data_IF_138052013619
#
_entry.id   IF_138052013619
#
_cell.length_a   1.000
_cell.length_b   1.000
_cell.length_c   1.000
_cell.angle_alpha   90.00
_cell.angle_beta   90.00
_cell.angle_gamma   90.00
#
_symmetry.space_group_name_H-M   'P 1'
#
loop_
_entity.id
_entity.type
_entity.pdbx_description
1 polymer ?
#
# COMPACT_ATOMS: atom_id res chain seq x y z
N UNK A 1 -76.25 51.93 -56.84
CA UNK A 1 -77.09 51.56 -55.36
C UNK A 1 -75.84 51.28 -54.87
N UNK A 2 -75.99 52.77 -53.50
CA UNK A 2 -76.44 52.01 -52.00
C UNK A 2 -75.81 51.05 -51.10
N UNK A 3 -75.14 51.22 -50.10
CA UNK A 3 -75.73 51.88 -49.13
C UNK A 3 -74.19 52.32 -48.29
N UNK A 4 -74.11 53.66 -47.51
CA UNK A 4 -73.65 53.62 -46.27
C UNK A 4 -73.84 52.81 -45.20
N UNK A 5 -72.89 52.72 -44.06
CA UNK A 5 -72.78 52.38 -42.93
C UNK A 5 -71.88 52.56 -41.79
N UNK A 6 -72.16 53.89 -40.73
CA UNK A 6 -70.68 54.38 -40.06
C UNK A 6 -70.61 53.66 -38.95
N UNK A 7 -69.41 53.60 -38.14
CA UNK A 7 -69.15 53.81 -36.73
C UNK A 7 -68.04 53.86 -35.91
N UNK A 8 -66.72 55.15 -36.09
CA UNK A 8 -65.94 55.12 -35.43
C UNK A 8 -65.66 54.61 -34.18
N UNK A 9 -64.40 53.85 -34.23
CA UNK A 9 -63.69 53.80 -32.68
C UNK A 9 -62.53 53.75 -32.64
N UNK A 10 -61.69 54.45 -31.73
CA UNK A 10 -60.45 54.78 -30.93
C UNK A 10 -59.81 53.26 -30.61
N UNK A 11 -58.75 53.21 -30.81
CA UNK A 11 -58.09 52.14 -29.84
C UNK A 11 -56.72 51.93 -30.05
N UNK A 12 -55.80 52.13 -29.28
CA UNK A 12 -54.82 52.12 -28.82
C UNK A 12 -53.03 51.46 -29.77
N UNK A 13 -52.64 52.48 -29.92
CA UNK A 13 -51.16 52.10 -29.89
C UNK A 13 -50.91 50.99 -28.82
N UNK A 14 -50.29 49.53 -29.77
CA UNK A 14 -49.68 48.26 -29.48
C UNK A 14 -48.22 48.20 -29.36
N UNK A 15 -47.87 48.98 -28.70
CA UNK A 15 -46.51 48.98 -28.46
C UNK A 15 -45.82 47.53 -28.73
N UNK A 16 -44.99 47.32 -29.78
CA UNK A 16 -44.22 46.13 -30.22
C UNK A 16 -42.45 46.50 -30.17
N UNK A 17 -41.98 47.34 -29.26
CA UNK A 17 -40.84 47.84 -29.42
C UNK A 17 -39.93 47.52 -28.76
N UNK A 18 -40.48 46.84 -27.84
CA UNK A 18 -39.36 46.99 -26.28
C UNK A 18 -39.09 45.30 -26.17
N UNK A 19 -39.24 43.82 -26.73
CA UNK A 19 -38.89 42.93 -26.51
C UNK A 19 -37.61 42.38 -27.37
N UNK A 20 -37.39 43.15 -28.11
CA UNK A 20 -35.91 43.07 -29.08
C UNK A 20 -34.45 42.98 -28.23
N UNK A 21 -33.92 44.18 -27.39
CA UNK A 21 -33.40 44.40 -26.72
C UNK A 21 -32.88 43.16 -25.82
N UNK A 22 -33.84 42.55 -24.61
CA UNK A 22 -33.49 41.54 -24.00
C UNK A 22 -33.80 40.52 -24.12
N UNK A 23 -33.88 39.94 -25.61
CA UNK A 23 -33.55 38.47 -26.09
C UNK A 23 -31.76 38.32 -26.76
N UNK A 24 -32.00 39.86 -27.48
CA UNK A 24 -30.41 40.22 -27.76
C UNK A 24 -29.10 40.04 -26.52
N UNK A 25 -29.26 40.14 -25.39
CA UNK A 25 -28.73 40.26 -23.95
C UNK A 25 -28.61 38.94 -23.27
N UNK A 26 -29.79 37.82 -23.80
CA UNK A 26 -30.02 36.50 -22.99
C UNK A 26 -29.19 35.52 -24.05
N UNK A 27 -29.44 36.01 -25.54
CA UNK A 27 -28.13 34.93 -26.42
C UNK A 27 -27.13 35.59 -26.48
N UNK A 28 -27.02 36.33 -26.31
CA UNK A 28 -25.15 36.83 -25.76
C UNK A 28 -24.54 36.54 -24.71
N UNK A 29 -25.13 36.05 -23.30
CA UNK A 29 -25.03 35.60 -22.32
C UNK A 29 -24.73 34.14 -22.68
N UNK A 30 -25.97 33.59 -23.26
CA UNK A 30 -25.66 32.22 -23.34
C UNK A 30 -24.66 31.55 -24.40
N UNK A 31 -24.47 32.55 -25.33
CA UNK A 31 -23.21 32.54 -26.09
C UNK A 31 -22.14 32.23 -25.84
N UNK A 32 -21.51 33.23 -24.76
CA UNK A 32 -20.62 33.60 -23.28
C UNK A 32 -20.46 32.64 -22.47
N UNK A 33 -21.85 32.20 -22.25
CA UNK A 33 -21.78 30.63 -21.48
C UNK A 33 -21.11 29.33 -21.68
N UNK A 34 -21.57 29.36 -23.09
CA UNK A 34 -21.51 28.07 -24.32
C UNK A 34 -19.99 27.78 -24.42
N UNK A 35 -19.71 29.24 -24.63
CA UNK A 35 -17.54 29.21 -25.37
C UNK A 35 -16.72 29.10 -23.57
N UNK A 36 -17.81 29.29 -22.46
CA UNK A 36 -16.96 28.94 -21.79
C UNK A 36 -16.60 27.45 -21.06
N UNK A 37 -18.21 26.90 -21.00
CA UNK A 37 -18.19 25.57 -20.76
C UNK A 37 -17.80 24.65 -22.02
N UNK A 38 -17.23 25.05 -23.38
CA UNK A 38 -16.16 24.89 -24.25
C UNK A 38 -14.85 24.89 -23.79
N UNK A 39 -14.56 25.80 -23.52
CA UNK A 39 -13.22 25.98 -22.85
C UNK A 39 -12.86 25.56 -21.92
N UNK A 40 -13.78 25.23 -20.60
CA UNK A 40 -13.31 23.88 -19.92
C UNK A 40 -13.59 22.64 -19.70
N UNK A 41 -13.91 22.59 -20.39
CA UNK A 41 -13.87 20.93 -21.36
C UNK A 41 -12.68 21.16 -22.42
N UNK A 42 -12.62 21.73 -22.61
CA UNK A 42 -11.21 21.44 -23.68
C UNK A 42 -9.65 21.59 -22.66
N UNK A 43 -10.14 22.47 -21.32
CA UNK A 43 -9.00 22.17 -20.46
C UNK A 43 -9.07 20.81 -19.43
N UNK A 44 -9.71 20.66 -19.06
CA UNK A 44 -10.03 19.25 -18.52
C UNK A 44 -9.92 17.91 -19.15
N UNK A 45 -10.06 17.97 -20.79
CA UNK A 45 -9.72 16.87 -21.26
C UNK A 45 -8.11 17.02 -21.48
N UNK A 46 -7.39 18.22 -21.61
CA UNK A 46 -6.29 18.59 -21.34
C UNK A 46 -5.22 17.45 -20.25
N UNK A 47 -6.29 17.93 -19.28
CA UNK A 47 -5.37 17.74 -17.86
C UNK A 47 -5.86 16.31 -17.68
N UNK A 48 -6.50 15.59 -18.08
CA UNK A 48 -7.05 13.97 -18.02
C UNK A 48 -5.69 13.19 -18.64
N UNK A 49 -5.62 13.92 -20.41
CA UNK A 49 -4.39 13.36 -20.76
C UNK A 49 -2.99 13.17 -20.04
N UNK A 50 -2.96 14.78 -19.77
CA UNK A 50 -1.88 14.86 -19.22
C UNK A 50 -1.41 13.79 -17.56
N UNK A 51 -2.49 13.47 -16.73
CA UNK A 51 -2.40 12.55 -16.07
C UNK A 51 -2.76 11.15 -16.77
N UNK A 52 -3.06 10.96 -17.73
CA UNK A 52 -3.17 9.48 -17.80
C UNK A 52 -1.95 9.21 -18.93
N UNK A 53 -1.02 10.33 -19.60
CA UNK A 53 0.70 9.91 -20.08
C UNK A 53 1.42 10.14 -18.69
N UNK A 54 1.22 10.67 -17.71
CA UNK A 54 2.13 10.72 -16.10
C UNK A 54 2.06 9.22 -15.62
N UNK A 55 0.81 8.69 -15.63
CA UNK A 55 -0.20 7.30 -14.87
C UNK A 55 0.79 6.32 -15.63
N UNK A 56 0.92 6.38 -17.44
CA UNK A 56 1.14 5.35 -18.28
C UNK A 56 3.13 5.04 -17.76
N UNK A 57 3.65 6.58 -18.43
CA UNK A 57 5.11 6.79 -17.48
C UNK A 57 5.44 6.20 -16.09
N UNK A 58 4.78 6.59 -15.34
CA UNK A 58 4.63 5.99 -14.09
C UNK A 58 4.28 4.27 -14.29
N UNK A 59 3.84 3.65 -14.43
CA UNK A 59 3.50 1.92 -14.57
C UNK A 59 4.46 1.84 -15.69
N UNK A 60 4.98 2.29 -16.62
CA UNK A 60 6.52 1.80 -17.74
C UNK A 60 7.63 1.69 -16.97
N UNK A 61 7.56 3.14 -15.81
CA UNK A 61 8.75 2.95 -14.62
C UNK A 61 8.45 1.66 -13.97
N UNK A 62 7.71 1.45 -13.05
CA UNK A 62 7.34 0.79 -12.27
C UNK A 62 7.56 -0.64 -12.94
N UNK A 63 7.42 -1.23 -14.16
CA UNK A 63 7.30 -2.45 -14.78
C UNK A 63 8.77 -2.56 -15.02
N UNK A 64 9.74 -1.20 -15.41
CA UNK A 64 11.44 -1.31 -15.77
C UNK A 64 11.78 -1.70 -14.12
N UNK A 65 11.45 -1.30 -13.37
CA UNK A 65 12.14 -1.56 -11.61
C UNK A 65 11.66 -2.97 -11.27
N UNK A 66 10.58 -3.10 -11.54
CA UNK A 66 10.28 -4.50 -11.64
C UNK A 66 10.81 -5.88 -11.94
N UNK A 67 11.57 -5.51 -13.46
CA UNK A 67 12.11 -6.38 -14.06
C UNK A 67 14.03 -6.55 -13.82
N UNK A 68 14.09 -4.98 -13.32
CA UNK A 68 15.27 -5.24 -12.90
C UNK A 68 15.51 -6.04 -11.55
N UNK A 69 14.67 -5.40 -10.69
CA UNK A 69 14.34 -5.51 -9.08
C UNK A 69 14.53 -7.63 -9.36
N UNK A 70 13.58 -8.27 -9.87
CA UNK A 70 13.17 -9.36 -10.68
C UNK A 70 14.96 -10.34 -11.20
N UNK A 71 15.32 -9.55 -11.71
CA UNK A 71 16.77 -9.76 -12.32
C UNK A 71 17.92 -9.65 -11.26
N UNK A 72 17.70 -8.89 -10.07
CA UNK A 72 18.46 -9.07 -8.91
C UNK A 72 18.21 -9.82 -8.17
N UNK A 73 16.44 -10.33 -8.39
CA UNK A 73 16.64 -11.02 -6.87
C UNK A 73 16.58 -12.77 -7.52
N UNK A 74 16.72 -13.07 -8.75
CA UNK A 74 17.10 -14.24 -9.86
C UNK A 74 18.95 -14.61 -9.37
N UNK A 75 19.38 -13.32 -9.65
CA UNK A 75 20.95 -13.62 -9.09
C UNK A 75 20.92 -13.38 -8.04
N UNK A 76 20.52 -13.06 -6.61
CA UNK A 76 20.90 -13.58 -5.57
C UNK A 76 20.22 -14.74 -4.94
N UNK A 77 19.42 -15.20 -5.59
CA UNK A 77 18.50 -16.46 -5.02
C UNK A 77 19.25 -17.90 -5.93
N UNK A 78 20.40 -17.71 -6.51
CA UNK A 78 21.18 -18.56 -7.64
C UNK A 78 22.49 -18.30 -6.59
N UNK A 79 22.66 -17.47 -6.16
CA UNK A 79 23.97 -17.23 -4.80
C UNK A 79 23.86 -17.61 -3.43
N UNK A 80 22.44 -17.80 -2.87
CA UNK A 80 22.21 -18.21 -1.87
C UNK A 80 22.26 -19.67 -2.15
N UNK A 81 21.62 -20.01 -2.59
CA UNK A 81 21.22 -21.36 -2.92
C UNK A 81 22.59 -22.45 -3.21
N UNK A 82 23.50 -21.74 -3.68
CA UNK A 82 25.09 -22.41 -3.71
C UNK A 82 25.72 -21.82 -1.81
N UNK A 83 25.24 -20.91 -1.42
CA UNK A 83 25.96 -20.54 0.00
C UNK A 83 25.14 -21.69 0.91
N UNK A 84 23.73 -21.78 0.81
CA UNK A 84 23.37 -22.92 1.42
C UNK A 84 23.71 -24.60 1.45
N UNK A 85 24.10 -24.65 0.27
CA UNK A 85 24.39 -25.97 -0.05
C UNK A 85 25.97 -26.20 0.83
N UNK A 86 26.91 -24.81 0.51
CA UNK A 86 28.03 -25.15 1.30
C UNK A 86 28.19 -24.75 2.94
N UNK A 87 26.97 -24.54 3.61
CA UNK A 87 26.84 -24.02 4.64
C UNK A 87 26.21 -25.54 5.63
N UNK A 88 25.43 -25.63 5.08
CA UNK A 88 24.37 -27.41 4.58
C UNK A 88 25.77 -28.36 5.15
N UNK A 89 27.02 -28.42 4.46
CA UNK A 89 28.05 -29.53 4.77
C UNK A 89 29.15 -29.03 6.04
N UNK A 90 28.98 -27.75 6.37
CA UNK A 90 29.71 -27.46 7.57
C UNK A 90 28.84 -27.11 8.90
N UNK A 91 27.45 -27.65 8.79
CA UNK A 91 26.75 -27.73 9.98
C UNK A 91 26.70 -29.39 10.33
N UNK A 92 26.95 -30.67 9.19
CA UNK A 92 27.09 -31.78 9.15
C UNK A 92 28.41 -31.85 10.21
N UNK A 93 29.13 -31.13 9.86
CA UNK A 93 30.47 -31.35 10.68
C UNK A 93 30.78 -30.79 12.62
N UNK A 94 29.73 -30.15 12.37
CA UNK A 94 29.98 -29.36 13.66
C UNK A 94 28.78 -29.97 14.92
N UNK A 95 28.06 -31.07 14.15
CA UNK A 95 27.09 -31.61 14.80
C UNK A 95 27.39 -32.69 15.54
N UNK A 96 28.83 -33.26 15.08
CA UNK A 96 29.49 -34.71 15.54
C UNK A 96 30.58 -34.44 16.73
N UNK A 97 31.26 -32.92 16.34
CA UNK A 97 32.24 -32.41 17.51
C UNK A 97 30.90 -32.06 19.12
N UNK A 98 30.00 -31.96 18.48
CA UNK A 98 29.08 -31.15 19.87
C UNK A 98 28.49 -32.70 20.80
N UNK A 99 27.96 -33.79 20.16
CA UNK A 99 27.68 -35.14 20.59
C UNK A 99 28.83 -35.81 21.77
N UNK A 100 30.00 -35.35 21.46
CA UNK A 100 30.86 -36.07 22.81
C UNK A 100 30.82 -35.21 23.80
N UNK A 101 30.93 -33.72 23.85
CA UNK A 101 30.66 -32.74 25.43
C UNK A 101 29.48 -32.83 26.16
N UNK A 102 28.67 -33.02 25.31
CA UNK A 102 27.22 -32.61 25.75
C UNK A 102 26.76 -33.96 27.07
N UNK A 103 27.50 -34.92 26.70
CA UNK A 103 27.60 -36.22 27.62
C UNK A 103 27.83 -35.98 29.46
N UNK A 104 27.83 -34.71 29.60
CA UNK A 104 28.98 -34.73 31.40
C UNK A 104 28.01 -33.42 31.84
N UNK A 105 27.22 -33.19 32.60
CA UNK A 105 26.25 -31.96 33.25
C UNK A 105 25.00 -32.25 32.83
N UNK A 106 24.10 -33.05 33.79
CA UNK A 106 22.31 -32.64 33.25
C UNK A 106 22.19 -31.94 33.80
N UNK A 107 20.69 -31.43 33.80
CA UNK A 107 19.76 -30.84 34.90
C UNK A 107 18.80 -29.25 34.00
N UNK A 108 17.53 -29.51 34.52
CA UNK A 108 16.63 -28.25 34.45
C UNK A 108 16.85 -27.55 33.29
N UNK A 109 15.30 -27.49 32.66
CA UNK A 109 14.24 -26.65 32.72
C UNK A 109 14.02 -25.02 32.82
N UNK A 110 13.57 -24.86 31.58
CA UNK A 110 13.02 -22.95 31.47
C UNK A 110 13.91 -21.94 31.72
N UNK A 111 14.43 -22.12 30.65
CA UNK A 111 13.98 -19.60 30.04
C UNK A 111 14.16 -19.49 28.98
N UNK A 112 12.81 -19.49 27.77
CA UNK A 112 12.39 -18.83 26.83
C UNK A 112 11.53 -17.82 26.85
N UNK A 113 10.90 -17.25 28.08
CA UNK A 113 10.36 -15.65 28.10
C UNK A 113 10.90 -14.81 27.51
N UNK A 114 12.52 -14.35 28.26
CA UNK A 114 12.80 -13.70 28.44
C UNK A 114 13.77 -13.05 26.54
N UNK A 115 14.09 -14.16 26.28
CA UNK A 115 14.63 -14.22 24.94
C UNK A 115 13.90 -13.48 23.81
N UNK A 116 12.42 -14.37 24.23
CA UNK A 116 11.53 -13.98 23.37
C UNK A 116 10.75 -12.37 22.97
N UNK A 117 10.42 -12.15 24.07
CA UNK A 117 10.38 -10.68 24.74
C UNK A 117 11.87 -9.38 24.37
N UNK A 118 13.01 -10.35 24.23
CA UNK A 118 13.83 -9.52 23.56
C UNK A 118 14.27 -9.15 22.35
N UNK A 119 13.79 -10.31 21.45
CA UNK A 119 13.18 -10.35 20.21
C UNK A 119 12.40 -9.29 19.82
N UNK A 120 11.30 -9.50 20.33
CA UNK A 120 10.00 -8.65 19.97
C UNK A 120 10.19 -7.22 19.91
N UNK A 121 10.97 -6.86 21.17
CA UNK A 121 11.34 -5.64 21.23
C UNK A 121 12.40 -4.89 20.15
N UNK A 122 13.36 -5.83 19.69
CA UNK A 122 14.04 -5.45 18.73
C UNK A 122 13.35 -5.28 17.03
N UNK A 123 12.60 -6.34 17.10
CA UNK A 123 11.48 -6.07 15.79
C UNK A 123 10.55 -4.86 15.89
N UNK A 124 10.55 -4.26 16.68
CA UNK A 124 9.41 -3.03 17.06
C UNK A 124 10.48 -1.83 17.00
N UNK A 125 11.37 -1.82 17.46
CA UNK A 125 12.24 -0.38 17.08
C UNK A 125 12.68 -0.27 15.55
N UNK A 126 13.08 -1.55 15.06
CA UNK A 126 13.37 -1.59 13.86
C UNK A 126 12.43 -1.06 12.73
N UNK A 127 10.99 -1.44 13.15
CA UNK A 127 9.74 -0.86 12.30
C UNK A 127 9.38 0.33 12.52
N UNK A 128 9.45 0.72 13.64
CA UNK A 128 9.03 2.21 14.49
C UNK A 128 10.26 3.44 13.92
N UNK A 129 11.60 2.91 13.68
CA UNK A 129 12.52 3.83 13.03
C UNK A 129 12.68 3.81 11.47
N UNK A 130 11.83 2.88 10.94
CA UNK A 130 11.61 3.23 9.57
C UNK A 130 10.25 4.20 8.96
N UNK A 131 9.70 4.39 9.89
CA UNK A 131 8.26 5.40 9.82
C UNK A 131 8.42 6.75 8.99
N UNK A 132 7.95 7.00 7.97
CA UNK A 132 7.95 8.22 7.07
C UNK A 132 8.83 7.81 5.79
N UNK A 133 9.41 6.89 6.01
CA UNK A 133 9.81 6.25 4.75
C UNK A 133 8.86 5.73 3.45
N UNK A 134 9.52 6.07 2.24
CA UNK A 134 8.89 5.62 1.09
C UNK A 134 8.56 4.29 0.96
N UNK A 135 6.93 3.83 0.59
CA UNK A 135 6.84 2.71 0.05
C UNK A 135 7.39 2.40 -1.71
N UNK A 136 8.19 1.15 -2.02
CA UNK A 136 8.03 0.94 -3.01
C UNK A 136 7.87 -0.82 -3.35
N UNK A 137 7.00 -1.04 -4.09
CA UNK A 137 6.68 -2.61 -4.20
C UNK A 137 8.06 -3.21 -5.18
N UNK A 138 8.21 -4.47 -4.30
CA UNK A 138 9.72 -4.96 -4.08
C UNK A 138 10.92 -4.36 -3.41
N UNK A 139 10.74 -3.59 -3.20
CA UNK A 139 12.22 -2.23 -2.33
C UNK A 139 12.23 -3.53 -1.13
N UNK A 140 13.57 -3.84 -0.28
CA UNK A 140 13.88 -4.19 0.61
C UNK A 140 14.64 -3.48 1.87
N UNK A 141 14.56 -2.18 1.39
CA UNK A 141 15.65 -1.64 2.38
C UNK A 141 16.99 -0.95 1.76
N UNK A 142 17.45 -0.28 2.37
CA UNK A 142 17.18 0.84 3.48
C UNK A 142 16.52 1.79 3.25
N UNK A 143 16.57 2.30 1.94
CA UNK A 143 16.10 3.69 1.43
C UNK A 143 14.08 3.69 1.36
N UNK A 144 13.79 2.73 1.01
CA UNK A 144 12.49 2.22 0.82
C UNK A 144 11.83 0.85 1.25
N UNK A 145 10.53 0.78 1.52
CA UNK A 145 10.42 -0.87 1.64
C UNK A 145 8.85 -1.20 1.09
N UNK A 146 8.42 -2.54 0.72
CA UNK A 146 7.22 -3.06 0.77
C UNK A 146 6.95 -3.32 2.09
N UNK A 147 5.62 -4.11 1.93
CA UNK A 147 5.18 -4.90 3.34
C UNK A 147 5.52 -6.12 4.03
N UNK A 148 6.12 -6.97 2.91
CA UNK A 148 6.79 -8.20 3.04
C UNK A 148 7.99 -7.90 3.35
N UNK A 149 8.59 -7.19 2.59
CA UNK A 149 10.39 -6.37 2.64
C UNK A 149 10.61 -6.09 4.04
N UNK A 150 9.52 -5.12 4.74
CA UNK A 150 9.66 -4.51 6.02
C UNK A 150 9.51 -5.36 6.85
N UNK A 151 8.76 -6.33 6.86
CA UNK A 151 8.47 -7.27 7.97
C UNK A 151 10.03 -7.88 8.25
N UNK A 152 10.04 -9.18 7.34
CA UNK A 152 11.74 -9.59 6.69
C UNK A 152 12.38 -8.67 7.25
N UNK A 153 12.71 -7.49 7.02
CA UNK A 153 13.70 -6.50 7.24
C UNK A 153 13.93 -6.77 8.98
N UNK A 154 12.76 -6.28 9.51
CA UNK A 154 12.88 -6.15 10.70
C UNK A 154 13.37 -7.54 11.38
N UNK A 155 12.55 -8.84 11.08
CA UNK A 155 12.55 -9.95 11.90
C UNK A 155 14.21 -10.03 11.44
N UNK A 156 15.13 -9.83 10.65
CA UNK A 156 16.51 -10.25 10.08
C UNK A 156 17.47 -9.82 11.33
N UNK A 157 16.66 -8.66 11.91
CA UNK A 157 17.57 -7.94 13.15
C UNK A 157 17.53 -8.87 14.29
N UNK A 158 16.71 -10.19 14.55
CA UNK A 158 16.84 -10.98 15.35
C UNK A 158 17.11 -12.43 14.61
N UNK A 159 17.48 -12.38 13.92
CA UNK A 159 17.87 -13.48 13.26
C UNK A 159 17.39 -14.62 12.71
N UNK A 160 15.96 -14.35 12.26
CA UNK A 160 14.70 -14.55 11.91
C UNK A 160 14.91 -14.38 10.08
N UNK A 161 14.98 -15.24 9.49
CA UNK A 161 15.05 -15.01 8.38
C UNK A 161 13.40 -15.54 7.52
N UNK A 162 12.57 -14.68 7.26
CA UNK A 162 11.39 -14.62 6.61
C UNK A 162 11.34 -14.88 4.87
N UNK A 163 10.62 -15.67 4.94
CA UNK A 163 9.95 -15.84 2.71
C UNK A 163 9.91 -14.34 2.15
N UNK A 164 10.18 -14.03 1.18
CA UNK A 164 9.86 -12.95 0.58
C UNK A 164 8.57 -12.13 0.64
N UNK A 165 7.81 -12.72 0.34
CA UNK A 165 5.88 -12.35 -0.23
C UNK A 165 5.02 -12.67 1.05
N UNK A 166 4.42 -11.92 1.21
CA UNK A 166 3.59 -11.52 2.15
C UNK A 166 2.60 -12.90 2.35
N UNK A 167 2.44 -14.23 1.06
CA UNK A 167 1.37 -15.29 0.83
C UNK A 167 2.25 -16.25 2.24
N UNK A 168 3.51 -16.42 1.59
CA UNK A 168 4.45 -17.24 2.75
C UNK A 168 4.40 -16.73 3.97
N UNK A 169 4.28 -15.11 4.25
CA UNK A 169 5.23 -14.93 5.75
C UNK A 169 3.89 -15.09 6.51
N UNK A 170 2.70 -15.31 5.90
CA UNK A 170 1.37 -15.18 6.51
C UNK A 170 1.50 -16.71 6.94
N UNK A 171 1.90 -17.77 6.69
CA UNK A 171 2.03 -19.13 7.41
C UNK A 171 3.58 -19.56 8.03
N UNK A 172 4.00 -18.54 7.77
CA UNK A 172 5.46 -18.88 8.30
C UNK A 172 5.88 -19.34 9.52
N UNK A 173 4.38 -19.16 10.55
CA UNK A 173 4.68 -19.54 12.05
C UNK A 173 3.64 -20.19 12.51
N UNK A 174 3.34 -20.17 13.74
CA UNK A 174 2.14 -20.46 14.46
C UNK A 174 0.95 -19.47 14.39
N UNK A 175 0.04 -19.90 13.62
CA UNK A 175 -1.37 -19.16 13.57
C UNK A 175 -2.06 -18.76 15.15
N UNK A 176 -2.67 -17.22 15.04
CA UNK A 176 -2.71 -16.24 16.26
C UNK A 176 -4.04 -16.34 16.30
N UNK A 177 -4.71 -16.01 16.88
CA UNK A 177 -6.06 -15.48 17.30
C UNK A 177 -6.26 -13.86 17.57
N UNK A 178 -6.51 -13.10 16.69
CA UNK A 178 -6.57 -11.29 16.97
C UNK A 178 -6.92 -11.00 18.01
N UNK A 179 -7.71 -12.16 19.04
CA UNK A 179 -7.56 -11.57 20.46
C UNK A 179 -6.83 -11.75 21.65
N UNK A 180 -5.44 -12.51 20.87
CA UNK A 180 -4.37 -13.28 21.42
C UNK A 180 -2.76 -12.74 20.58
N UNK A 181 -3.22 -11.41 20.34
CA UNK A 181 -2.08 -10.80 19.83
C UNK A 181 -1.08 -10.21 20.76
N UNK A 182 0.19 -10.34 20.40
CA UNK A 182 1.40 -10.01 21.15
C UNK A 182 2.42 -9.50 20.45
N UNK A 183 3.16 -8.10 21.12
CA UNK A 183 3.80 -7.61 20.73
C UNK A 183 5.03 -8.13 19.51
N UNK A 184 5.06 -8.01 18.32
CA UNK A 184 6.30 -8.99 17.30
C UNK A 184 4.96 -9.85 16.48
N UNK A 185 3.77 -9.94 16.51
CA UNK A 185 3.39 -10.55 15.68
C UNK A 185 3.01 -9.64 14.81
N UNK A 186 3.58 -10.72 13.37
CA UNK A 186 2.99 -11.02 11.80
C UNK A 186 1.47 -10.69 11.99
N UNK A 187 0.82 -9.43 11.06
CA UNK A 187 -0.44 -9.92 10.74
C UNK A 187 -0.48 -9.59 9.51
N UNK A 188 -1.70 -10.14 8.85
CA UNK A 188 -1.71 -10.28 7.48
C UNK A 188 -3.33 -10.04 7.01
N UNK A 189 -3.34 -9.38 5.82
CA UNK A 189 -4.89 -9.65 5.48
C UNK A 189 -4.87 -10.26 4.15
N UNK A 190 -5.92 -10.75 3.71
CA UNK A 190 -6.19 -12.56 2.89
C UNK A 190 -6.26 -13.44 3.64
N UNK A 191 -6.89 -14.26 3.13
CA UNK A 191 -6.81 -15.72 3.52
C UNK A 191 -5.19 -16.20 4.12
N UNK A 192 -4.63 -17.04 5.12
CA UNK A 192 -3.61 -17.59 5.19
C UNK A 192 -2.82 -18.06 3.60
N UNK A 193 -1.80 -17.75 3.38
CA UNK A 193 -1.26 -18.67 1.86
C UNK A 193 -1.84 -17.84 1.14
N UNK A 194 -2.17 -16.97 1.25
CA UNK A 194 -2.91 -16.30 0.04
C UNK A 194 -3.06 -14.58 0.21
N UNK A 195 -2.33 -14.17 1.48
CA UNK A 195 -2.76 -12.67 1.80
C UNK A 195 -1.77 -12.04 1.14
N UNK A 196 -2.24 -10.84 0.78
CA UNK A 196 -2.01 -9.53 0.19
C UNK A 196 -1.24 -8.62 0.71
N UNK A 197 -1.14 -8.45 1.96
CA UNK A 197 -0.82 -7.41 2.51
C UNK A 197 -0.04 -8.23 3.78
N UNK A 198 1.07 -7.26 4.72
CA UNK A 198 1.20 -7.60 5.75
C UNK A 198 1.71 -6.27 6.81
N UNK A 199 2.12 -6.32 8.02
CA UNK A 199 2.42 -5.73 9.13
C UNK A 199 2.79 -6.26 10.26
N UNK A 200 3.65 -5.62 11.14
CA UNK A 200 3.83 -5.90 12.56
C UNK A 200 3.00 -5.47 13.67
N UNK A 201 2.48 -6.10 14.71
CA UNK A 201 1.59 -5.53 15.68
C UNK A 201 2.65 -4.97 16.53
N UNK A 202 2.35 -4.16 17.38
CA UNK A 202 3.53 -3.40 18.26
C UNK A 202 2.69 -2.49 19.09
N UNK A 203 2.05 -3.26 19.72
CA UNK A 203 1.35 -3.01 21.03
C UNK A 203 -0.01 -2.11 21.16
N UNK A 204 -0.78 -2.19 22.01
CA UNK A 204 -1.96 -1.04 22.64
C UNK A 204 -2.71 -1.57 21.29
N UNK A 205 -3.19 -2.01 20.60
CA UNK A 205 -3.97 -1.85 19.40
C UNK A 205 -3.44 -1.47 18.25
N UNK A 206 -2.22 -1.58 17.59
CA UNK A 206 -1.50 -0.80 16.96
C UNK A 206 -0.53 -1.51 16.08
N UNK A 207 -0.29 -1.13 14.89
CA UNK A 207 0.66 -2.12 13.87
C UNK A 207 1.44 -0.93 13.05
N UNK A 208 2.42 -1.29 12.51
CA UNK A 208 3.24 -0.81 11.62
C UNK A 208 3.66 -1.35 10.30
N UNK A 209 3.71 -1.25 9.27
CA UNK A 209 3.44 -1.59 7.82
C UNK A 209 3.57 -0.65 7.17
N UNK A 210 4.31 -0.90 5.39
CA UNK A 210 4.52 -0.38 4.50
C UNK A 210 3.10 -0.08 3.85
N UNK A 211 2.53 0.61 3.86
CA UNK A 211 0.83 0.62 3.67
C UNK A 211 1.22 0.82 1.85
N UNK A 212 1.43 1.69 0.96
CA UNK A 212 1.21 2.11 -0.36
C UNK A 212 1.81 3.28 -1.00
N UNK A 213 2.15 3.21 -2.33
CA UNK A 213 3.23 4.61 -3.13
C UNK A 213 2.77 5.97 -2.19
N UNK A 214 1.19 6.31 -1.83
CA UNK A 214 1.00 7.57 -1.17
C UNK A 214 1.27 7.63 0.53
N UNK A 215 1.55 6.46 1.11
CA UNK A 215 0.84 6.69 2.56
C UNK A 215 2.28 6.07 2.74
N UNK A 216 3.29 5.69 2.11
CA UNK A 216 4.82 5.15 2.63
C UNK A 216 4.35 4.15 4.08
N UNK A 217 5.64 4.36 4.93
CA UNK A 217 5.78 3.34 6.33
C UNK A 217 4.81 4.97 7.10
N UNK A 218 4.07 3.73 8.11
CA UNK A 218 3.07 4.24 9.34
C UNK A 218 3.27 3.49 10.48
N UNK A 219 2.36 4.09 11.35
CA UNK A 219 1.83 3.31 12.66
C UNK A 219 0.25 4.01 12.40
N UNK A 220 -0.30 2.61 12.67
CA UNK A 220 -2.14 2.74 12.95
C UNK A 220 -2.56 1.98 13.33
N UNK A 221 -3.65 2.08 14.12
CA UNK A 221 -4.92 1.40 14.52
C UNK A 221 -5.19 0.40 14.00
N UNK A 222 -5.29 -0.66 14.76
CA UNK A 222 -5.87 -1.85 14.13
C UNK A 222 -7.94 -1.64 13.83
N UNK A 223 -7.95 -0.82 13.97
CA UNK A 223 -9.37 0.07 13.78
C UNK A 223 -9.67 0.28 12.48
N UNK A 224 -8.13 0.78 12.00
CA UNK A 224 -8.61 1.96 10.86
C UNK A 224 -8.16 0.53 9.31
N UNK A 225 -7.85 -0.12 9.81
CA UNK A 225 -7.97 -1.53 8.67
C UNK A 225 -7.65 -2.66 9.40
N UNK A 226 -8.66 -3.79 9.30
CA UNK A 226 -8.50 -4.61 10.59
C UNK A 226 -7.92 -6.10 10.02
N UNK A 227 -6.51 -6.55 10.29
CA UNK A 227 -6.07 -7.64 9.41
C UNK A 227 -7.21 -8.79 10.11
N UNK A 228 -7.14 -9.86 9.07
CA UNK A 228 -7.82 -11.05 8.60
C UNK A 228 -7.39 -11.73 9.74
N UNK A 229 -5.98 -11.68 10.26
CA UNK A 229 -5.02 -12.86 10.76
C UNK A 229 -4.06 -12.39 11.37
N UNK A 230 -3.09 -13.25 12.02
CA UNK A 230 -1.68 -13.28 12.21
C UNK A 230 -1.14 -14.18 12.80
N UNK A 231 -0.05 -14.89 13.02
CA UNK A 231 0.99 -15.40 12.70
C UNK A 231 2.19 -15.14 13.56
N UNK A 232 2.58 -16.04 14.71
CA UNK A 232 3.91 -16.02 15.85
C UNK A 232 4.45 -16.49 15.07
N UNK A 233 6.26 -15.51 14.79
CA UNK A 233 7.46 -16.40 14.95
C UNK A 233 8.25 -16.04 16.01
N UNK A 234 8.18 -15.60 16.45
CA UNK A 234 9.08 -15.42 18.29
C UNK A 234 8.63 -16.73 18.86
#
# INVERSE_FOLDING_TARGET
MAAAGAASANAAETTQTLQLPTLTADLSTQVAQSAEATQQAAANYQLRAERDAAAANAAKQAKADLADAKKKAEAKKKAQEDARKAAAERATSRSTERTTLAASTGSSTSTSSSTATGSAAAVVAFVKAQIGKSYVLGATGPSAYDCSGLVRAAFNQVGISLPRVSQDQSTAGTQVSLSNLQVGDILYWGSAGSAYHVAVYVGDGMFVGAQNPSTGIVERPLSYDPPTGAVRVL
#
